data_IF_236399048177
#
_entry.id   IF_236399048177
#
_cell.length_a   1.000
_cell.length_b   1.000
_cell.length_c   1.000
_cell.angle_alpha   90.00
_cell.angle_beta   90.00
_cell.angle_gamma   90.00
#
_symmetry.space_group_name_H-M   'P 1'
#
loop_
_entity.id
_entity.type
_entity.pdbx_description
1 polymer ?
#
# COMPACT_ATOMS: atom_id res chain seq x y z
N UNK A 1 8.32 10.96 -5.61
CA UNK A 1 9.69 10.84 -5.29
C UNK A 1 10.86 10.76 -6.03
N UNK A 2 11.76 11.60 -6.29
CA UNK A 2 12.47 12.04 -7.06
C UNK A 2 14.01 12.59 -6.60
N UNK A 3 14.00 12.84 -5.49
CA UNK A 3 15.19 13.21 -4.56
C UNK A 3 15.86 11.67 -3.75
N UNK A 4 16.89 11.90 -3.79
CA UNK A 4 17.61 10.83 -2.85
C UNK A 4 18.27 11.74 -1.95
N UNK A 5 18.33 11.26 -0.97
CA UNK A 5 18.96 11.96 0.30
C UNK A 5 18.99 10.75 1.31
N UNK A 6 20.90 10.71 2.19
CA UNK A 6 21.18 10.31 2.84
C UNK A 6 20.52 10.14 4.13
N UNK A 7 20.15 8.94 4.86
CA UNK A 7 19.82 8.37 6.22
C UNK A 7 21.02 7.83 7.09
N UNK A 8 20.76 8.52 8.10
CA UNK A 8 21.41 7.63 9.29
C UNK A 8 20.50 7.64 10.33
N UNK A 9 21.03 6.45 10.80
CA UNK A 9 20.26 5.77 12.57
C UNK A 9 21.07 6.17 13.65
N UNK A 10 19.99 6.99 14.28
CA UNK A 10 20.31 7.53 15.27
C UNK A 10 20.27 6.75 16.63
N UNK A 11 19.80 5.62 16.85
CA UNK A 11 19.05 4.75 17.67
C UNK A 11 19.88 3.47 17.92
N UNK A 12 20.53 3.10 19.25
CA UNK A 12 21.23 2.24 19.27
C UNK A 12 20.79 0.55 18.84
N UNK A 13 20.80 -0.32 18.03
CA UNK A 13 19.90 -1.55 17.70
C UNK A 13 19.38 -2.06 19.18
N UNK A 14 17.88 -2.70 19.04
CA UNK A 14 17.50 -2.99 20.03
C UNK A 14 18.00 -3.89 20.81
N UNK A 15 18.64 -5.09 20.48
CA UNK A 15 19.79 -6.18 20.17
C UNK A 15 21.03 -6.57 19.41
N UNK A 16 21.94 -6.72 20.23
CA UNK A 16 23.23 -6.87 19.30
C UNK A 16 22.87 -8.34 18.03
N UNK A 17 21.96 -9.12 17.81
CA UNK A 17 21.51 -10.27 17.21
C UNK A 17 20.77 -9.66 16.42
N UNK A 18 19.95 -8.38 16.17
CA UNK A 18 19.40 -7.64 15.40
C UNK A 18 20.93 -7.36 14.31
N UNK A 19 20.29 -7.99 12.88
CA UNK A 19 21.29 -8.00 11.47
C UNK A 19 20.43 -6.54 10.51
N UNK A 20 21.15 -6.30 9.36
CA UNK A 20 20.59 -5.15 8.47
C UNK A 20 20.41 -6.08 7.46
N UNK A 21 19.11 -5.75 6.54
CA UNK A 21 18.54 -6.40 5.39
C UNK A 21 19.86 -6.97 4.40
N UNK A 22 20.48 -6.10 4.34
CA UNK A 22 21.82 -6.72 3.72
C UNK A 22 22.71 -8.06 3.60
N UNK A 23 22.77 -7.81 5.59
CA UNK A 23 23.45 -9.00 6.18
C UNK A 23 22.42 -10.25 6.14
N UNK A 24 21.35 -10.27 6.31
CA UNK A 24 20.10 -11.32 6.60
C UNK A 24 20.30 -11.76 4.32
N UNK A 25 20.11 -11.09 3.75
CA UNK A 25 20.73 -11.34 2.15
C UNK A 25 21.36 -11.84 2.10
N UNK A 26 23.06 -11.60 2.74
CA UNK A 26 24.08 -11.95 2.21
C UNK A 26 24.35 -13.31 3.18
N UNK A 27 24.35 -13.45 4.20
CA UNK A 27 24.26 -14.36 5.26
C UNK A 27 23.06 -15.47 4.69
N UNK A 28 22.09 -15.46 4.09
CA UNK A 28 21.06 -16.70 3.22
C UNK A 28 21.66 -17.33 2.26
N UNK A 29 22.15 -16.28 1.01
CA UNK A 29 22.85 -16.75 -0.01
C UNK A 29 24.46 -17.14 0.07
N UNK A 30 24.95 -17.33 1.08
CA UNK A 30 26.16 -17.66 1.35
C UNK A 30 25.77 -19.58 2.13
N UNK A 31 24.72 -19.05 2.79
CA UNK A 31 24.37 -20.36 3.31
C UNK A 31 23.54 -21.62 2.07
N UNK A 32 23.16 -20.97 1.05
CA UNK A 32 22.27 -21.71 0.69
C UNK A 32 22.57 -21.86 -0.96
N UNK A 33 23.83 -20.77 -1.98
CA UNK A 33 23.89 -20.79 -3.18
C UNK A 33 25.86 -21.61 -2.78
N UNK A 34 26.14 -21.91 -3.82
CA UNK A 34 27.39 -22.03 -4.39
C UNK A 34 28.11 -21.07 -4.68
N UNK A 35 28.94 -21.01 -4.28
CA UNK A 35 30.47 -19.55 -3.88
C UNK A 35 30.25 -18.81 -5.10
N UNK A 36 30.46 -17.95 -5.79
CA UNK A 36 30.80 -17.20 -6.72
C UNK A 36 31.79 -15.86 -6.73
N UNK A 37 33.52 -16.45 -7.22
CA UNK A 37 34.45 -15.28 -6.80
C UNK A 37 33.81 -13.86 -7.20
N UNK A 38 32.78 -13.67 -8.37
CA UNK A 38 32.30 -12.40 -8.78
C UNK A 38 31.21 -11.55 -7.52
N UNK A 39 31.00 -11.81 -6.68
CA UNK A 39 29.94 -12.03 -5.93
C UNK A 39 30.48 -11.94 -4.28
N UNK A 40 31.35 -10.43 -3.97
CA UNK A 40 31.61 -9.98 -2.77
C UNK A 40 31.17 -9.58 -2.09
N UNK A 41 29.80 -10.33 -1.36
CA UNK A 41 29.23 -10.63 -0.53
C UNK A 41 29.37 -10.29 1.30
N UNK A 42 30.67 -10.25 1.61
CA UNK A 42 31.41 -9.81 2.65
C UNK A 42 31.53 -7.74 2.62
N UNK A 43 32.19 -7.93 1.50
CA UNK A 43 32.71 -6.22 1.55
C UNK A 43 31.46 -5.78 1.76
N UNK A 44 30.34 -5.72 0.43
CA UNK A 44 29.13 -5.28 0.42
C UNK A 44 28.37 -5.00 1.72
N UNK A 45 28.52 -6.18 3.08
CA UNK A 45 27.89 -5.89 3.90
C UNK A 45 28.66 -5.64 4.90
N UNK A 46 29.94 -5.16 4.62
CA UNK A 46 31.27 -4.11 5.56
C UNK A 46 31.00 -3.02 4.83
N UNK A 47 30.25 -2.76 4.15
CA UNK A 47 30.29 -1.33 3.49
C UNK A 47 29.29 -1.45 2.86
N UNK A 48 28.41 -0.64 3.12
CA UNK A 48 27.17 -0.49 1.96
C UNK A 48 26.99 0.65 1.10
N UNK A 49 28.87 1.65 1.28
CA UNK A 49 29.28 2.39 0.07
C UNK A 49 29.30 1.68 -1.12
N UNK A 50 30.06 0.55 -1.19
CA UNK A 50 29.94 -0.55 -2.28
C UNK A 50 29.22 -1.09 -3.50
N UNK A 51 27.86 -1.11 -2.23
CA UNK A 51 26.80 -1.43 -2.92
C UNK A 51 26.10 -0.14 -3.51
N UNK A 52 26.62 1.07 -3.38
CA UNK A 52 26.05 2.36 -3.66
C UNK A 52 26.99 2.58 -4.85
N UNK A 53 27.87 1.94 -5.31
CA UNK A 53 28.84 2.60 -6.13
C UNK A 53 28.25 1.23 -7.31
N UNK A 54 27.82 0.34 -7.20
CA UNK A 54 27.50 -0.52 -8.24
C UNK A 54 26.09 0.08 -8.38
N UNK A 55 25.45 0.18 -7.69
CA UNK A 55 24.25 1.06 -8.64
C UNK A 55 24.35 2.40 -8.49
N UNK A 56 25.63 2.70 -8.71
CA UNK A 56 26.07 4.13 -9.77
C UNK A 56 26.64 3.69 -10.91
N UNK A 57 27.14 2.10 -11.03
CA UNK A 57 28.13 1.75 -12.25
C UNK A 57 26.67 1.48 -13.04
N UNK A 58 25.87 0.87 -12.43
CA UNK A 58 24.57 -0.13 -13.34
C UNK A 58 23.64 1.01 -13.94
N UNK A 59 23.49 2.40 -13.15
CA UNK A 59 22.67 3.41 -13.65
C UNK A 59 23.17 4.39 -13.32
N UNK A 60 24.34 5.49 -14.32
CA UNK A 60 25.08 6.17 -14.04
C UNK A 60 24.64 7.54 -14.35
N UNK A 61 23.58 7.63 -14.87
CA UNK A 61 23.08 9.06 -15.65
C UNK A 61 22.33 9.44 -13.94
N UNK A 62 21.65 8.67 -13.93
CA UNK A 62 20.84 8.88 -12.30
C UNK A 62 21.30 8.95 -11.02
N UNK A 63 22.40 8.01 -11.04
CA UNK A 63 23.40 7.61 -10.00
C UNK A 63 24.24 7.92 -9.51
N UNK A 64 25.14 8.62 -10.86
CA UNK A 64 26.57 8.92 -10.72
C UNK A 64 27.18 9.88 -9.18
N UNK A 65 28.20 9.34 -8.48
CA UNK A 65 28.63 10.12 -7.26
C UNK A 65 27.49 9.83 -6.45
N UNK A 66 27.26 8.35 -6.48
CA UNK A 66 25.80 8.45 -5.34
C UNK A 66 26.38 9.04 -4.05
N UNK A 67 27.52 8.07 -3.41
CA UNK A 67 28.33 8.44 -2.09
C UNK A 67 28.29 10.10 -2.38
N UNK A 68 29.12 10.63 -2.74
CA UNK A 68 29.10 12.22 -2.45
C UNK A 68 27.89 12.97 -2.78
N UNK A 69 26.80 12.38 -3.53
CA UNK A 69 25.96 13.68 -3.64
C UNK A 69 24.78 13.06 -2.67
N UNK A 70 24.41 11.90 -2.27
CA UNK A 70 23.45 11.76 -1.65
C UNK A 70 23.68 13.02 0.01
N UNK A 71 24.57 13.41 0.96
CA UNK A 71 24.54 14.11 1.38
C UNK A 71 24.34 15.85 1.06
N UNK A 72 24.03 15.69 -0.04
CA UNK A 72 24.24 17.81 -0.56
C UNK A 72 22.52 17.73 -0.05
N UNK A 73 22.49 19.25 0.78
CA UNK A 73 21.43 19.48 1.30
C UNK A 73 20.24 19.40 0.49
N UNK A 74 19.27 18.85 1.05
CA UNK A 74 17.56 18.26 -0.32
C UNK A 74 18.17 16.89 -0.95
N UNK A 75 19.40 16.38 -0.61
CA UNK A 75 19.90 15.50 -1.60
C UNK A 75 20.12 15.34 -3.20
N UNK A 76 20.37 14.47 -3.86
CA UNK A 76 20.35 14.88 -5.56
C UNK A 76 19.07 14.20 -5.91
N UNK A 77 18.67 15.45 -7.18
CA UNK A 77 17.46 14.86 -7.83
C UNK A 77 17.88 13.81 -9.03
N UNK A 78 16.73 13.20 -9.08
CA UNK A 78 17.11 11.87 -10.51
C UNK A 78 16.51 12.49 -11.79
N UNK A 79 15.92 13.25 -11.78
CA UNK A 79 14.74 14.28 -12.93
C UNK A 79 13.13 13.55 -12.59
N UNK A 80 12.79 13.93 -13.96
CA UNK A 80 11.41 13.43 -14.08
C UNK A 80 11.29 14.11 -15.38
N UNK A 81 11.26 13.23 -16.13
CA UNK A 81 10.86 13.24 -17.92
C UNK A 81 9.53 13.80 -17.85
N UNK A 82 8.49 13.75 -17.54
CA UNK A 82 7.12 13.81 -17.56
C UNK A 82 7.07 15.54 -17.42
N UNK A 83 7.73 16.00 -16.44
CA UNK A 83 7.81 17.59 -16.08
C UNK A 83 8.47 18.24 -16.89
N UNK A 84 9.51 17.02 -17.83
CA UNK A 84 10.63 18.41 -18.77
C UNK A 84 9.73 17.68 -20.33
N UNK A 85 8.56 17.31 -19.96
CA UNK A 85 7.80 16.97 -21.42
C UNK A 85 8.73 16.02 -22.53
N UNK A 86 9.71 14.93 -21.95
CA UNK A 86 10.48 14.34 -22.68
C UNK A 86 9.51 12.83 -22.45
N UNK A 87 8.78 12.82 -23.60
CA UNK A 87 8.47 11.31 -23.50
C UNK A 87 8.93 9.74 -23.86
N UNK A 88 8.98 9.13 -23.29
CA UNK A 88 10.10 7.75 -23.61
C UNK A 88 9.01 6.74 -24.31
N UNK A 89 7.73 7.22 -25.48
CA UNK A 89 7.08 6.69 -25.81
C UNK A 89 7.51 6.45 -27.97
N UNK A 90 7.20 5.38 -28.00
CA UNK A 90 7.80 4.93 -29.28
C UNK A 90 7.08 6.21 -30.94
N UNK A 91 6.01 7.39 -30.14
CA UNK A 91 6.14 8.57 -30.70
C UNK A 91 6.88 9.90 -30.37
N UNK A 92 7.17 9.79 -28.85
CA UNK A 92 8.13 10.98 -28.76
C UNK A 92 7.22 11.60 -28.28
N UNK A 93 6.00 11.32 -28.19
CA UNK A 93 4.99 12.45 -27.63
C UNK A 93 4.02 11.78 -26.44
N UNK A 94 3.24 12.48 -26.06
CA UNK A 94 2.35 11.73 -24.62
C UNK A 94 1.26 11.34 -25.99
N UNK A 95 0.88 9.69 -25.39
CA UNK A 95 -0.15 9.00 -25.87
C UNK A 95 -1.35 9.16 -25.07
N UNK A 96 -2.36 9.38 -25.88
CA UNK A 96 -3.43 9.69 -24.91
C UNK A 96 -4.44 8.67 -25.64
N UNK A 97 -5.41 7.85 -24.60
CA UNK A 97 -6.35 6.93 -24.63
C UNK A 97 -7.56 6.95 -23.91
N UNK A 98 -8.29 6.46 -25.01
CA UNK A 98 -10.29 6.71 -24.53
C UNK A 98 -10.50 5.93 -23.56
N UNK A 99 -10.94 5.94 -22.24
CA UNK A 99 -11.28 5.12 -21.44
C UNK A 99 -12.67 3.79 -22.44
N UNK A 100 -11.90 2.93 -22.00
CA UNK A 100 -13.13 1.88 -22.54
C UNK A 100 -14.47 1.70 -21.80
N UNK A 101 -14.16 1.92 -20.29
CA UNK A 101 -15.38 2.22 -19.02
C UNK A 101 -16.10 3.13 -18.65
N UNK A 102 -17.00 3.73 -18.13
CA UNK A 102 -17.64 4.83 -17.07
C UNK A 102 -16.67 4.43 -15.64
N UNK A 103 -17.07 3.17 -15.58
CA UNK A 103 -16.23 2.77 -13.82
C UNK A 103 -15.38 1.73 -13.93
N UNK A 104 -14.44 1.76 -13.21
CA UNK A 104 -13.36 0.90 -13.09
C UNK A 104 -13.12 -0.54 -12.04
N UNK A 105 -14.49 -0.08 -11.31
CA UNK A 105 -14.96 -0.81 -10.30
C UNK A 105 -15.07 -2.38 -10.46
N UNK A 106 -15.14 -2.88 -11.82
CA UNK A 106 -14.91 -4.41 -11.94
C UNK A 106 -16.31 -5.45 -12.19
N UNK A 107 -17.19 -4.94 -10.79
CA UNK A 107 -18.41 -5.55 -10.99
C UNK A 107 -19.45 -4.66 -11.46
N UNK A 108 -21.12 -5.07 -11.18
CA UNK A 108 -22.61 -4.04 -11.40
C UNK A 108 -23.04 -4.02 -10.45
N UNK A 109 -23.57 -2.96 -10.40
CA UNK A 109 -24.47 -3.04 -9.14
C UNK A 109 -25.37 -3.97 -8.70
N UNK A 110 -25.94 -3.92 -7.42
CA UNK A 110 -27.11 -5.40 -7.05
C UNK A 110 -27.42 -5.13 -5.34
N UNK A 111 -28.78 -5.27 -5.42
CA UNK A 111 -29.74 -5.38 -4.76
C UNK A 111 -29.01 -5.13 -3.35
N UNK A 112 -28.49 -4.49 -2.05
CA UNK A 112 -27.72 -5.24 -0.68
C UNK A 112 -26.51 -4.93 -1.12
N UNK A 113 -25.32 -5.16 -2.06
CA UNK A 113 -24.24 -5.03 -2.52
C UNK A 113 -23.70 -3.61 -2.46
N UNK A 114 -22.54 -3.38 -1.68
CA UNK A 114 -21.64 -2.24 -1.10
C UNK A 114 -20.47 -2.08 -2.23
N UNK A 115 -19.75 -0.85 -1.92
CA UNK A 115 -18.67 -0.48 -1.96
C UNK A 115 -17.50 -0.54 -0.89
N UNK A 116 -17.29 -1.15 -0.48
CA UNK A 116 -15.86 -1.14 0.82
C UNK A 116 -14.82 -0.15 0.38
N UNK A 117 -14.29 0.62 0.72
CA UNK A 117 -13.50 1.45 0.67
C UNK A 117 -12.31 1.11 2.11
N UNK A 118 -11.20 0.12 2.04
CA UNK A 118 -10.44 0.45 2.85
C UNK A 118 -9.76 1.69 3.17
N UNK A 119 -9.83 2.18 4.41
CA UNK A 119 -8.77 3.48 4.72
C UNK A 119 -7.16 3.21 6.16
N UNK A 120 -6.62 3.56 5.82
CA UNK A 120 -5.78 4.13 6.79
C UNK A 120 -6.15 5.25 8.33
N UNK A 121 -5.82 4.61 9.19
CA UNK A 121 -5.96 5.68 10.34
C UNK A 121 -5.19 6.89 10.46
N UNK A 122 -5.36 7.62 11.65
CA UNK A 122 -3.92 9.19 11.69
C UNK A 122 -3.09 8.11 12.17
N UNK A 123 -3.51 7.26 13.44
CA UNK A 123 -1.95 6.69 13.59
C UNK A 123 -1.67 5.43 13.41
N UNK A 124 -1.50 5.60 12.07
CA UNK A 124 -0.86 3.93 11.41
C UNK A 124 -0.31 4.25 10.59
N UNK A 125 0.97 3.46 10.04
CA UNK A 125 1.49 3.55 8.84
C UNK A 125 1.75 2.28 8.07
N UNK A 126 0.63 2.80 6.86
CA UNK A 126 0.78 0.61 6.31
C UNK A 126 0.30 0.05 7.68
N UNK A 127 0.64 -1.19 7.19
CA UNK A 127 -0.19 -2.22 8.46
C UNK A 127 0.11 -2.30 9.96
N UNK A 128 1.35 -1.22 10.01
CA UNK A 128 1.61 -1.09 11.75
C UNK A 128 0.67 -0.05 12.36
N UNK A 129 -0.23 -0.38 13.27
CA UNK A 129 -0.58 0.34 13.87
C UNK A 129 0.08 0.51 15.17
N UNK A 130 0.13 2.31 15.59
CA UNK A 130 0.48 2.98 16.71
C UNK A 130 -0.42 3.00 17.66
N UNK A 131 -1.33 3.25 17.61
CA UNK A 131 -2.49 3.82 18.59
C UNK A 131 -3.95 3.88 17.67
N UNK A 132 -5.03 3.78 18.49
CA UNK A 132 -6.36 3.53 18.34
C UNK A 132 -6.77 4.68 18.64
N UNK A 133 -6.78 6.55 18.15
CA UNK A 133 -7.15 7.30 17.89
C UNK A 133 -6.74 7.59 16.52
N UNK A 134 -8.15 7.86 15.80
CA UNK A 134 -8.30 8.20 14.62
C UNK A 134 -8.97 9.92 14.52
N UNK A 135 -8.42 10.64 14.76
CA UNK A 135 -8.80 12.29 14.79
C UNK A 135 -9.35 12.47 13.59
N UNK A 136 -8.90 12.16 12.47
CA UNK A 136 -9.71 12.81 11.02
C UNK A 136 -11.22 11.86 11.53
N UNK A 137 -11.14 11.00 12.02
CA UNK A 137 -12.38 10.61 12.19
C UNK A 137 -13.50 10.65 12.98
N UNK A 138 -12.70 11.07 14.11
CA UNK A 138 -13.26 11.27 15.87
C UNK A 138 -13.70 9.87 16.28
N UNK A 139 -12.84 8.64 16.16
CA UNK A 139 -12.97 7.49 16.26
C UNK A 139 -11.98 7.39 17.30
N UNK A 140 -12.06 6.57 18.68
CA UNK A 140 -11.13 6.77 19.78
C UNK A 140 -11.75 5.32 20.40
N UNK A 141 -10.45 4.31 20.94
CA UNK A 141 -10.32 3.61 21.31
C UNK A 141 -10.57 1.82 20.91
N UNK A 142 -10.81 2.03 19.28
CA UNK A 142 -11.64 0.89 18.44
C UNK A 142 -10.94 1.48 17.09
N UNK A 143 -11.32 0.40 16.04
CA UNK A 143 -10.94 0.45 14.78
C UNK A 143 -12.11 -0.78 14.01
N UNK A 144 -12.86 -1.57 14.97
CA UNK A 144 -13.97 -2.41 14.72
C UNK A 144 -15.19 -1.32 14.29
N UNK A 145 -15.14 -0.47 13.40
CA UNK A 145 -16.17 0.03 12.74
C UNK A 145 -16.38 0.03 11.30
N UNK A 146 -17.92 0.33 10.64
CA UNK A 146 -18.26 0.38 9.68
C UNK A 146 -18.80 1.89 9.47
N UNK A 147 -18.10 2.43 8.50
CA UNK A 147 -18.29 3.97 8.19
C UNK A 147 -19.74 4.15 7.50
N UNK A 148 -20.62 4.52 7.44
CA UNK A 148 -21.68 4.46 6.66
C UNK A 148 -22.82 5.98 6.71
N UNK A 149 -23.08 5.65 5.35
CA UNK A 149 -23.72 7.17 5.33
C UNK A 149 -25.51 7.36 6.15
N UNK A 150 -25.79 7.56 6.93
CA UNK A 150 -26.53 7.77 8.03
C UNK A 150 -27.87 7.82 7.10
N UNK A 151 -28.69 7.79 5.83
CA UNK A 151 -29.21 7.67 5.05
C UNK A 151 -29.52 6.55 4.57
N UNK A 152 -28.18 5.50 4.38
CA UNK A 152 -27.62 4.05 3.99
C UNK A 152 -28.20 3.17 5.20
N UNK A 153 -27.81 3.81 6.60
CA UNK A 153 -28.14 2.99 7.59
C UNK A 153 -30.06 3.01 7.37
N UNK A 154 -30.62 3.78 7.60
CA UNK A 154 -31.80 4.15 7.05
C UNK A 154 -32.41 2.93 6.63
N UNK A 155 -32.32 3.47 5.06
CA UNK A 155 -32.40 2.34 4.14
C UNK A 155 -31.75 0.84 3.84
N UNK A 156 -31.19 0.48 4.84
CA UNK A 156 -30.53 -0.36 5.15
C UNK A 156 -31.81 -1.41 6.67
N UNK A 157 -32.24 -0.55 7.06
CA UNK A 157 -33.12 -0.81 8.00
C UNK A 157 -32.07 -0.95 9.74
N UNK A 158 -30.84 -0.49 9.46
CA UNK A 158 -29.76 -0.45 10.12
C UNK A 158 -30.06 0.38 11.40
N UNK A 159 -29.12 0.30 12.59
CA UNK A 159 -28.92 1.45 13.60
C UNK A 159 -27.63 1.67 13.97
N UNK A 160 -27.40 3.10 14.07
CA UNK A 160 -25.97 3.30 14.72
C UNK A 160 -25.83 2.56 15.80
N UNK A 161 -24.26 2.12 15.94
CA UNK A 161 -24.33 1.48 17.05
C UNK A 161 -24.28 -0.09 16.76
N UNK A 162 -25.14 -0.30 16.04
CA UNK A 162 -25.62 -2.27 15.83
C UNK A 162 -24.16 -2.81 15.76
N UNK A 163 -23.65 -4.02 15.98
CA UNK A 163 -22.71 -4.91 15.32
C UNK A 163 -23.18 -5.60 14.02
N UNK A 164 -22.29 -5.41 13.18
CA UNK A 164 -22.75 -6.51 11.78
C UNK A 164 -21.74 -6.92 11.92
N UNK A 165 -21.72 -8.05 10.47
CA UNK A 165 -20.17 -8.53 9.76
C UNK A 165 -20.52 -8.28 8.34
N UNK A 166 -19.23 -8.09 7.64
CA UNK A 166 -19.35 -7.82 6.27
C UNK A 166 -18.57 -8.92 5.67
N UNK A 167 -19.53 -9.61 4.61
CA UNK A 167 -19.51 -10.58 3.67
C UNK A 167 -18.92 -10.27 2.33
N UNK A 168 -17.75 -10.76 1.82
CA UNK A 168 -17.79 -10.50 0.27
C UNK A 168 -18.58 -10.72 -0.57
N UNK A 169 -18.60 -10.26 -1.81
CA UNK A 169 -19.96 -10.44 -3.00
C UNK A 169 -19.04 -10.36 -4.07
N UNK A 170 -17.56 -10.59 -4.23
CA UNK A 170 -16.92 -11.23 -5.13
C UNK A 170 -17.24 -11.80 -5.97
N UNK A 171 -18.25 -12.73 -5.68
CA UNK A 171 -18.59 -13.95 -6.94
C UNK A 171 -17.42 -14.72 -7.36
N UNK A 172 -16.18 -15.15 -6.59
CA UNK A 172 -15.02 -16.16 -6.65
C UNK A 172 -15.45 -17.09 -5.98
N UNK A 173 -16.93 -17.62 -5.71
CA UNK A 173 -16.81 -18.90 -5.02
C UNK A 173 -16.20 -19.17 -3.75
N UNK A 174 -15.05 -18.22 -2.98
CA UNK A 174 -14.67 -18.45 -1.94
C UNK A 174 -15.22 -17.46 -0.43
N UNK A 175 -15.53 -17.89 0.19
CA UNK A 175 -16.18 -17.54 1.83
C UNK A 175 -15.56 -16.65 2.03
N UNK A 176 -15.81 -15.22 2.38
CA UNK A 176 -14.91 -14.04 3.14
C UNK A 176 -15.67 -13.14 4.20
N UNK A 177 -15.15 -12.83 5.48
CA UNK A 177 -16.33 -12.39 6.23
C UNK A 177 -15.18 -11.25 7.58
N UNK A 178 -16.09 -10.79 7.58
CA UNK A 178 -15.34 -9.90 8.90
C UNK A 178 -16.18 -9.01 9.82
N UNK A 179 -15.86 -9.08 11.12
CA UNK A 179 -16.71 -8.54 12.08
C UNK A 179 -16.60 -9.18 13.48
N UNK A 180 -17.22 -9.24 14.79
CA UNK A 180 -18.04 -7.74 14.43
C UNK A 180 -17.21 -6.27 14.03
N UNK A 181 -18.25 -5.66 13.15
CA UNK A 181 -18.22 -4.37 13.22
C UNK A 181 -19.41 -3.06 13.79
N UNK A 182 -18.63 -1.99 14.36
CA UNK A 182 -19.71 -1.00 14.96
C UNK A 182 -20.60 0.05 13.24
N UNK A 183 -21.81 -0.10 13.17
CA UNK A 183 -22.30 0.82 12.66
C UNK A 183 -22.21 2.22 13.12
N UNK A 184 -20.78 2.98 12.69
CA UNK A 184 -20.24 4.89 12.68
C UNK A 184 -21.10 5.33 11.94
N UNK A 185 -21.92 6.18 12.03
CA UNK A 185 -22.65 7.26 10.93
C UNK A 185 -21.33 8.22 10.31
N UNK A 186 -21.04 8.03 8.95
CA UNK A 186 -19.96 8.91 7.86
C UNK A 186 -20.63 9.59 7.02
N UNK A 187 -19.82 10.86 6.43
CA UNK A 187 -20.71 11.23 5.77
C UNK A 187 -19.95 10.92 4.03
N UNK A 188 -20.55 9.55 3.43
CA UNK A 188 -19.89 8.68 2.50
C UNK A 188 -21.02 9.06 1.43
N UNK A 189 -20.84 8.73 -0.13
CA UNK A 189 -21.55 8.72 -1.28
C UNK A 189 -22.30 7.62 -0.95
N UNK A 190 -23.40 7.38 -1.49
CA UNK A 190 -24.67 6.28 -1.49
C UNK A 190 -24.27 5.32 -2.01
N UNK A 191 -24.24 3.92 -1.15
CA UNK A 191 -23.47 2.30 -1.84
C UNK A 191 -22.18 2.27 -1.40
N UNK A 192 -21.62 3.13 -0.98
CA UNK A 192 -20.00 3.23 -0.48
C UNK A 192 -20.34 3.23 1.02
N UNK A 193 -19.25 2.12 1.44
CA UNK A 193 -18.75 2.01 2.92
C UNK A 193 -16.91 2.07 3.31
N UNK A 194 -16.91 2.41 4.47
CA UNK A 194 -15.27 2.10 4.97
C UNK A 194 -15.32 1.62 5.82
N UNK A 195 -14.20 0.99 6.23
CA UNK A 195 -13.73 0.69 7.50
C UNK A 195 -11.84 0.17 7.34
N UNK A 196 -11.14 0.04 8.28
CA UNK A 196 -9.81 -0.25 8.31
C UNK A 196 -9.52 -0.98 7.60
N UNK A 197 -7.59 -0.29 7.56
CA UNK A 197 -6.73 -1.46 6.74
C UNK A 197 -6.36 -1.89 7.99
N UNK A 198 -5.06 -3.31 8.17
CA UNK A 198 -5.67 -3.86 7.39
C UNK A 198 -6.53 -5.22 7.62
N UNK A 199 -7.76 -4.84 9.00
CA UNK A 199 -8.72 -5.11 9.07
C UNK A 199 -9.35 -5.95 7.70
N UNK A 200 -9.83 -5.39 7.03
CA UNK A 200 -10.68 -5.27 5.73
C UNK A 200 -10.11 -6.15 4.61
N UNK A 201 -8.36 -6.29 4.58
CA UNK A 201 -7.82 -7.48 3.98
C UNK A 201 -9.14 -8.74 3.61
N UNK A 202 -9.09 -9.78 4.23
CA UNK A 202 -9.65 -10.92 4.34
C UNK A 202 -10.98 -10.70 3.76
N UNK A 203 -11.25 -9.76 3.09
CA UNK A 203 -12.81 -9.38 2.15
C UNK A 203 -11.72 -9.12 0.85
N UNK A 204 -10.70 -8.49 0.41
CA UNK A 204 -10.10 -8.41 -0.89
C UNK A 204 -9.96 -9.76 -1.44
N UNK A 205 -10.48 -9.48 -2.30
CA UNK A 205 -10.74 -11.02 -3.55
C UNK A 205 -9.38 -11.00 -3.99
N UNK A 206 -8.31 -12.13 -4.58
CA UNK A 206 -7.06 -11.53 -5.16
C UNK A 206 -7.45 -11.93 -6.57
N UNK A 207 -8.91 -12.17 -7.43
CA UNK A 207 -9.28 -12.37 -8.47
C UNK A 207 -9.61 -11.15 -9.01
N UNK A 208 -10.33 -10.31 -7.92
CA UNK A 208 -10.59 -8.76 -8.36
C UNK A 208 -8.90 -7.73 -7.99
N UNK A 209 -8.63 -7.81 -9.45
CA UNK A 209 -7.56 -6.97 -9.36
C UNK A 209 -7.06 -5.97 -10.45
N UNK A 210 -6.38 -4.96 -10.97
CA UNK A 210 -6.44 -4.37 -12.15
C UNK A 210 -5.65 -4.91 -13.01
N UNK A 211 -5.93 -5.02 -14.48
CA UNK A 211 -5.77 -5.94 -15.59
C UNK A 211 -4.16 -6.41 -15.66
N UNK A 212 -3.54 -4.82 -15.80
CA UNK A 212 -2.47 -4.90 -15.90
C UNK A 212 -1.01 -5.25 -14.97
N UNK A 213 -1.63 -4.09 -13.55
CA UNK A 213 -0.41 -4.07 -12.68
C UNK A 213 -0.77 -5.18 -12.04
N UNK A 214 -1.85 -6.00 -11.63
CA UNK A 214 -2.13 -7.21 -10.85
C UNK A 214 -2.58 -6.08 -9.08
N UNK A 215 -2.41 -5.37 -9.22
CA UNK A 215 -2.76 -4.65 -7.69
C UNK A 215 -4.31 -4.73 -7.21
N UNK A 216 -4.08 -5.41 -6.63
CA UNK A 216 -5.80 -5.68 -5.93
C UNK A 216 -6.62 -4.69 -5.70
N UNK A 217 -7.97 -4.82 -5.89
CA UNK A 217 -8.71 -3.63 -5.43
C UNK A 217 -9.53 -2.76 -4.61
N UNK A 218 -8.13 -3.37 -3.67
CA UNK A 218 -8.63 -2.27 -2.19
C UNK A 218 -10.04 -0.97 -1.42
N UNK A 219 -9.90 0.01 -2.68
CA UNK A 219 -10.77 1.07 -2.64
C UNK A 219 -12.08 0.62 -3.15
N UNK A 220 -12.46 -0.24 -4.10
CA UNK A 220 -13.94 -0.62 -4.16
C UNK A 220 -13.75 -2.71 -4.22
N UNK A 221 -14.41 -3.16 -2.85
CA UNK A 221 -14.65 -4.24 -2.49
C UNK A 221 -16.03 -4.58 -2.60
N UNK A 222 -16.60 -5.22 -3.81
CA UNK A 222 -17.63 -5.71 -3.41
C UNK A 222 -17.99 -6.32 -2.02
N UNK A 223 -18.84 -5.80 -1.01
CA UNK A 223 -19.22 -6.79 -0.09
C UNK A 223 -20.73 -6.21 -0.08
N UNK A 224 -21.47 -7.52 1.55
CA UNK A 224 -22.97 -7.46 2.21
C UNK A 224 -23.29 -7.49 3.47
N UNK A 225 -23.76 -5.74 4.16
CA UNK A 225 -23.98 -6.39 5.39
C UNK A 225 -24.45 -7.21 5.70
N UNK A 226 -24.23 -8.11 6.56
CA UNK A 226 -25.24 -9.19 7.65
C UNK A 226 -24.92 -8.79 9.09
N UNK A 227 -26.66 -8.37 9.73
CA UNK A 227 -27.17 -8.27 10.61
C UNK A 227 -27.08 -8.94 11.41
#
# INVERSE_FOLDING_TARGET
>A
FSCIQGSSGLRTPASEHLKSEPAIVAGIAKATLPSNPRVRWDDWVGDYGLIRDLIAETYPKEFHDFNARMFTPGGFYRGNAARERIWKTKSGKAEFTAPQTLSSTGFKDAPGRYRLVTLRSNDQFNTTIYGFSDRLRGIEGTRQVLLINPKEIERAGLQEGQMVSLVSDAEDGVHREVGPLKITPFNLPDGCIASYYPEMNPLIALSHHDQESKTPAGKSVPVRIRA
#
